data_IF_428087068414
#
_entry.id   IF_428087068414
#
_cell.length_a   1.000
_cell.length_b   1.000
_cell.length_c   1.000
_cell.angle_alpha   90.00
_cell.angle_beta   90.00
_cell.angle_gamma   90.00
#
_symmetry.space_group_name_H-M   'P 1'
#
loop_
_entity.id
_entity.type
_entity.pdbx_description
1 polymer ?
2 non-polymer ?
3 non-polymer ?
4 water ?
#
# COMPACT_ATOMS: atom_id res chain seq x y z
N UNK A 1 0.80 -8.34 16.66
CA UNK A 1 0.91 -6.94 16.19
C UNK A 1 2.32 -6.39 16.36
N UNK A 2 2.69 -5.47 15.47
CA UNK A 2 4.00 -4.83 15.49
C UNK A 2 3.85 -3.31 15.40
N UNK A 3 4.96 -2.59 15.50
CA UNK A 3 4.96 -1.14 15.42
C UNK A 3 5.55 -0.65 14.10
N UNK A 4 4.71 -0.01 13.29
CA UNK A 4 5.11 0.51 11.98
C UNK A 4 5.57 1.97 11.97
N UNK A 5 5.45 2.65 13.11
CA UNK A 5 5.85 4.06 13.24
C UNK A 5 7.22 4.40 12.65
N UNK A 6 7.26 5.42 11.80
CA UNK A 6 8.52 5.83 11.19
C UNK A 6 8.43 6.39 9.78
N UNK A 7 9.59 6.69 9.22
CA UNK A 7 9.71 7.21 7.86
C UNK A 7 10.53 6.15 7.14
N UNK A 8 10.01 5.66 6.02
CA UNK A 8 10.67 4.59 5.28
C UNK A 8 10.93 4.98 3.83
N UNK A 9 12.05 4.52 3.29
CA UNK A 9 12.41 4.81 1.91
C UNK A 9 12.40 3.50 1.14
N UNK A 10 12.01 3.54 -0.13
CA UNK A 10 11.96 2.33 -0.93
C UNK A 10 13.31 1.74 -1.28
N UNK A 11 13.43 0.43 -1.06
CA UNK A 11 14.64 -0.32 -1.36
C UNK A 11 14.44 -1.03 -2.69
N UNK A 12 13.36 -1.81 -2.77
CA UNK A 12 13.05 -2.58 -3.97
C UNK A 12 11.58 -2.58 -4.36
N UNK A 13 11.34 -2.82 -5.64
CA UNK A 13 10.00 -2.85 -6.20
C UNK A 13 9.97 -3.96 -7.24
N UNK A 14 8.98 -4.85 -7.16
CA UNK A 14 8.89 -5.96 -8.10
C UNK A 14 7.50 -6.21 -8.66
N UNK A 15 7.42 -6.27 -9.99
CA UNK A 15 6.18 -6.53 -10.72
C UNK A 15 5.10 -5.46 -10.51
N UNK A 16 5.52 -4.24 -10.22
CA UNK A 16 4.60 -3.12 -9.99
C UNK A 16 3.83 -2.74 -11.26
N UNK A 17 4.50 -2.76 -12.41
CA UNK A 17 3.84 -2.41 -13.67
C UNK A 17 2.69 -3.34 -14.04
N UNK A 18 2.84 -4.63 -13.75
CA UNK A 18 1.76 -5.56 -14.07
C UNK A 18 0.61 -5.38 -13.08
N UNK A 19 0.94 -5.07 -11.83
CA UNK A 19 -0.08 -4.83 -10.82
C UNK A 19 -0.94 -3.62 -11.24
N UNK A 20 -0.30 -2.57 -11.76
CA UNK A 20 -1.02 -1.37 -12.20
C UNK A 20 -1.81 -1.64 -13.47
N UNK A 21 -1.32 -2.55 -14.31
CA UNK A 21 -1.99 -2.92 -15.55
C UNK A 21 -3.31 -3.60 -15.20
N UNK A 22 -3.29 -4.38 -14.12
CA UNK A 22 -4.46 -5.10 -13.63
C UNK A 22 -5.54 -4.13 -13.14
N UNK A 23 -5.14 -2.89 -12.86
CA UNK A 23 -6.06 -1.87 -12.39
C UNK A 23 -6.46 -0.89 -13.50
N UNK A 24 -6.01 -1.18 -14.72
CA UNK A 24 -6.30 -0.36 -15.90
C UNK A 24 -5.60 0.99 -15.92
N UNK A 25 -4.42 1.06 -15.30
CA UNK A 25 -3.65 2.30 -15.27
C UNK A 25 -2.93 2.42 -16.61
N UNK A 26 -2.95 3.62 -17.20
CA UNK A 26 -2.33 3.86 -18.50
C UNK A 26 -0.82 3.58 -18.55
N UNK A 27 -0.36 3.16 -19.72
CA UNK A 27 1.05 2.82 -19.92
C UNK A 27 2.04 3.88 -19.47
N UNK A 28 1.81 5.12 -19.89
CA UNK A 28 2.70 6.21 -19.52
C UNK A 28 2.85 6.33 -18.01
N UNK A 29 1.73 6.38 -17.30
CA UNK A 29 1.75 6.49 -15.85
C UNK A 29 2.36 5.25 -15.19
N UNK A 30 2.23 4.11 -15.85
CA UNK A 30 2.76 2.84 -15.34
C UNK A 30 4.29 2.84 -15.36
N UNK A 31 4.85 3.36 -16.44
CA UNK A 31 6.29 3.43 -16.60
C UNK A 31 6.89 4.45 -15.64
N UNK A 32 6.24 5.61 -15.55
CA UNK A 32 6.67 6.68 -14.67
C UNK A 32 6.63 6.22 -13.21
N UNK A 33 5.51 5.62 -12.82
CA UNK A 33 5.31 5.13 -11.47
C UNK A 33 6.31 4.05 -11.05
N UNK A 34 6.69 3.19 -11.99
CA UNK A 34 7.63 2.12 -11.69
C UNK A 34 9.06 2.61 -11.53
N UNK A 35 9.34 3.81 -12.02
CA UNK A 35 10.67 4.39 -11.90
C UNK A 35 10.80 5.28 -10.67
N UNK A 36 9.69 5.52 -9.97
CA UNK A 36 9.69 6.34 -8.76
C UNK A 36 10.02 5.51 -7.53
N UNK A 37 10.77 6.10 -6.61
CA UNK A 37 11.12 5.44 -5.35
C UNK A 37 10.50 6.28 -4.24
N UNK A 38 9.18 6.13 -4.03
CA UNK A 38 8.45 6.88 -3.01
C UNK A 38 8.77 6.50 -1.56
N UNK A 39 8.56 7.45 -0.66
CA UNK A 39 8.79 7.23 0.76
C UNK A 39 7.46 6.83 1.39
N UNK A 40 7.52 6.36 2.63
CA UNK A 40 6.32 5.96 3.35
C UNK A 40 6.40 6.50 4.76
N UNK A 41 5.45 7.35 5.13
CA UNK A 41 5.40 7.88 6.48
C UNK A 41 4.23 7.19 7.16
N UNK A 42 4.50 6.46 8.22
CA UNK A 42 3.43 5.77 8.93
C UNK A 42 3.30 6.27 10.36
N UNK A 43 2.09 6.69 10.71
CA UNK A 43 1.81 7.16 12.06
C UNK A 43 0.83 6.15 12.67
N UNK A 44 1.31 5.39 13.64
CA UNK A 44 0.49 4.39 14.32
C UNK A 44 0.22 4.85 15.76
N UNK A 45 -1.05 5.07 16.07
CA UNK A 45 -1.45 5.53 17.40
C UNK A 45 -2.61 4.64 17.83
N UNK A 46 -2.30 3.61 18.62
CA UNK A 46 -3.33 2.68 19.05
C UNK A 46 -3.79 1.89 17.83
N UNK A 47 -5.09 1.88 17.57
CA UNK A 47 -5.61 1.18 16.40
C UNK A 47 -5.83 2.16 15.25
N UNK A 48 -5.49 3.42 15.47
CA UNK A 48 -5.63 4.44 14.44
C UNK A 48 -4.33 4.47 13.66
N UNK A 49 -4.42 4.38 12.34
CA UNK A 49 -3.23 4.37 11.52
C UNK A 49 -3.32 5.28 10.30
N UNK A 50 -2.23 5.99 10.03
CA UNK A 50 -2.15 6.87 8.88
C UNK A 50 -0.94 6.40 8.10
N UNK A 51 -1.14 6.06 6.83
CA UNK A 51 -0.06 5.61 5.97
C UNK A 51 -0.01 6.54 4.77
N UNK A 52 1.11 7.23 4.63
CA UNK A 52 1.31 8.17 3.54
C UNK A 52 2.38 7.70 2.58
N UNK A 53 1.98 7.39 1.34
CA UNK A 53 2.92 6.98 0.31
C UNK A 53 3.24 8.30 -0.40
N UNK A 54 4.45 8.79 -0.16
CA UNK A 54 4.92 10.08 -0.65
C UNK A 54 5.83 10.15 -1.86
N UNK A 55 5.55 11.14 -2.70
CA UNK A 55 6.30 11.41 -3.92
C UNK A 55 5.88 12.81 -4.37
N UNK A 56 6.80 13.58 -4.93
CA UNK A 56 6.47 14.93 -5.41
C UNK A 56 5.58 14.81 -6.66
N UNK A 57 5.72 13.69 -7.38
CA UNK A 57 4.92 13.43 -8.57
C UNK A 57 3.47 13.24 -8.14
N UNK A 58 3.27 12.42 -7.12
CA UNK A 58 1.93 12.14 -6.61
C UNK A 58 1.97 11.36 -5.29
N UNK A 59 1.02 11.68 -4.41
CA UNK A 59 0.89 11.02 -3.11
C UNK A 59 -0.38 10.19 -3.04
N UNK A 60 -0.46 9.36 -2.02
CA UNK A 60 -1.64 8.55 -1.75
C UNK A 60 -1.69 8.41 -0.24
N UNK A 61 -2.76 8.90 0.37
CA UNK A 61 -2.89 8.86 1.81
C UNK A 61 -4.00 7.93 2.28
N UNK A 62 -3.71 7.21 3.36
CA UNK A 62 -4.66 6.30 4.00
C UNK A 62 -4.74 6.74 5.46
N UNK A 63 -5.96 6.83 5.96
CA UNK A 63 -6.20 7.24 7.34
C UNK A 63 -7.37 6.36 7.76
N UNK A 64 -7.10 5.39 8.62
CA UNK A 64 -8.14 4.45 9.04
C UNK A 64 -7.97 3.90 10.45
N UNK A 65 -8.96 3.12 10.86
CA UNK A 65 -8.97 2.46 12.15
C UNK A 65 -8.95 0.96 11.87
N UNK A 66 -7.97 0.26 12.46
CA UNK A 66 -7.83 -1.18 12.28
C UNK A 66 -9.11 -1.89 12.72
N UNK A 67 -9.59 -2.79 11.86
CA UNK A 67 -10.80 -3.53 12.15
C UNK A 67 -12.08 -2.89 11.65
N UNK A 68 -12.03 -1.60 11.32
CA UNK A 68 -13.22 -0.90 10.86
C UNK A 68 -13.25 -0.66 9.35
N UNK A 69 -14.28 -1.19 8.70
CA UNK A 69 -14.44 -1.02 7.26
C UNK A 69 -14.70 0.45 6.92
N UNK A 70 -14.05 0.92 5.86
CA UNK A 70 -14.20 2.30 5.43
C UNK A 70 -14.27 2.39 3.91
N UNK A 71 -14.79 3.51 3.42
CA UNK A 71 -14.90 3.72 1.98
C UNK A 71 -13.60 4.35 1.49
N UNK A 72 -12.77 3.53 0.85
CA UNK A 72 -11.48 3.99 0.35
C UNK A 72 -11.55 4.64 -1.02
N UNK A 73 -11.21 5.93 -1.08
CA UNK A 73 -11.19 6.65 -2.34
C UNK A 73 -9.78 6.59 -2.92
N UNK A 74 -9.62 5.76 -3.94
CA UNK A 74 -8.33 5.56 -4.58
C UNK A 74 -8.02 6.54 -5.71
N UNK A 75 -8.48 7.78 -5.56
CA UNK A 75 -8.21 8.80 -6.56
C UNK A 75 -6.70 9.02 -6.59
N UNK A 76 -6.14 8.91 -7.79
CA UNK A 76 -4.72 9.07 -7.97
C UNK A 76 -4.10 7.78 -8.48
N UNK A 77 -4.74 6.66 -8.16
CA UNK A 77 -4.26 5.35 -8.60
C UNK A 77 -5.12 4.94 -9.79
N UNK A 78 -6.35 4.53 -9.51
CA UNK A 78 -7.28 4.12 -10.55
C UNK A 78 -8.65 4.78 -10.39
N UNK A 79 -8.72 5.72 -9.46
CA UNK A 79 -9.93 6.49 -9.16
C UNK A 79 -11.14 5.64 -8.80
N UNK A 80 -10.93 4.52 -8.12
CA UNK A 80 -12.04 3.65 -7.73
C UNK A 80 -12.37 3.80 -6.25
N UNK A 81 -13.54 3.31 -5.88
CA UNK A 81 -13.98 3.32 -4.49
C UNK A 81 -14.07 1.86 -4.09
N UNK A 82 -13.59 1.55 -2.89
CA UNK A 82 -13.62 0.19 -2.38
C UNK A 82 -14.05 0.23 -0.93
N UNK A 83 -14.61 -0.87 -0.45
CA UNK A 83 -14.99 -0.99 0.95
C UNK A 83 -13.79 -1.74 1.50
N UNK A 84 -12.94 -1.01 2.21
CA UNK A 84 -11.72 -1.57 2.75
C UNK A 84 -11.68 -1.82 4.24
N UNK A 85 -11.01 -2.90 4.61
CA UNK A 85 -10.84 -3.30 5.99
C UNK A 85 -9.40 -3.74 6.15
N UNK A 86 -8.74 -3.19 7.16
CA UNK A 86 -7.36 -3.53 7.46
C UNK A 86 -7.41 -4.15 8.85
N UNK A 87 -6.88 -5.37 8.98
CA UNK A 87 -6.88 -6.08 10.26
C UNK A 87 -5.53 -6.71 10.55
N UNK A 88 -5.35 -7.10 11.81
CA UNK A 88 -4.12 -7.76 12.23
C UNK A 88 -4.28 -9.25 12.00
N UNK A 89 -3.25 -9.88 11.46
CA UNK A 89 -3.23 -11.31 11.24
C UNK A 89 -1.90 -11.69 11.86
N UNK A 90 -1.89 -11.73 13.19
CA UNK A 90 -0.68 -12.02 13.93
C UNK A 90 0.15 -10.76 13.88
N UNK A 91 1.36 -10.87 13.33
CA UNK A 91 2.24 -9.71 13.20
C UNK A 91 2.15 -9.10 11.80
N UNK A 92 1.23 -9.62 10.99
CA UNK A 92 1.03 -9.10 9.64
C UNK A 92 -0.18 -8.19 9.63
N UNK A 93 -0.18 -7.22 8.73
CA UNK A 93 -1.28 -6.28 8.60
C UNK A 93 -1.96 -6.62 7.27
N UNK A 94 -3.18 -7.13 7.36
CA UNK A 94 -3.94 -7.52 6.18
C UNK A 94 -4.95 -6.48 5.75
N UNK A 95 -5.09 -6.31 4.44
CA UNK A 95 -6.05 -5.36 3.89
C UNK A 95 -6.80 -5.96 2.71
N UNK A 96 -8.12 -5.91 2.77
CA UNK A 96 -8.95 -6.40 1.66
C UNK A 96 -9.76 -5.21 1.14
N UNK A 97 -9.59 -4.94 -0.15
CA UNK A 97 -10.28 -3.83 -0.82
C UNK A 97 -11.39 -4.37 -1.72
N UNK A 98 -12.62 -4.32 -1.22
CA UNK A 98 -13.78 -4.82 -1.96
C UNK A 98 -14.28 -3.82 -2.99
N UNK A 99 -14.41 -4.27 -4.23
CA UNK A 99 -14.88 -3.40 -5.29
C UNK A 99 -14.99 -4.15 -6.60
N UNK A 100 -14.83 -3.44 -7.72
CA UNK A 100 -14.95 -4.07 -9.03
C UNK A 100 -13.85 -5.08 -9.35
N UNK A 101 -12.64 -4.84 -8.85
CA UNK A 101 -11.52 -5.74 -9.08
C UNK A 101 -11.47 -6.95 -8.14
N UNK A 102 -11.06 -8.09 -8.70
CA UNK A 102 -10.93 -9.36 -7.99
C UNK A 102 -9.62 -9.44 -7.22
N UNK A 103 -9.64 -10.13 -6.09
CA UNK A 103 -8.45 -10.31 -5.26
C UNK A 103 -7.64 -9.06 -4.95
N UNK A 104 -8.32 -7.95 -4.74
CA UNK A 104 -7.64 -6.70 -4.43
C UNK A 104 -7.38 -6.54 -2.94
N UNK A 105 -6.12 -6.34 -2.60
CA UNK A 105 -5.73 -6.17 -1.21
C UNK A 105 -4.22 -6.16 -1.08
N UNK A 106 -3.73 -6.11 0.16
CA UNK A 106 -2.30 -6.11 0.41
C UNK A 106 -1.97 -6.65 1.80
N UNK A 107 -0.70 -6.99 1.99
CA UNK A 107 -0.21 -7.51 3.26
C UNK A 107 1.10 -6.82 3.56
N UNK A 108 1.27 -6.44 4.82
CA UNK A 108 2.44 -5.70 5.28
C UNK A 108 3.01 -6.32 6.57
N UNK A 109 4.33 -6.40 6.67
CA UNK A 109 4.97 -6.94 7.87
C UNK A 109 6.38 -6.40 7.99
N UNK A 110 7.01 -6.64 9.13
CA UNK A 110 8.36 -6.16 9.39
C UNK A 110 9.40 -7.25 9.57
N UNK A 111 10.57 -7.01 9.00
CA UNK A 111 11.72 -7.91 9.10
C UNK A 111 12.90 -7.00 9.44
N UNK A 112 13.27 -6.98 10.72
CA UNK A 112 14.36 -6.13 11.18
C UNK A 112 13.92 -4.68 11.07
N UNK A 113 14.67 -3.89 10.31
CA UNK A 113 14.32 -2.48 10.10
C UNK A 113 13.74 -2.29 8.69
N UNK A 114 13.21 -3.37 8.11
CA UNK A 114 12.62 -3.32 6.77
C UNK A 114 11.13 -3.59 6.78
N UNK A 115 10.41 -2.82 5.97
CA UNK A 115 8.97 -2.96 5.81
C UNK A 115 8.73 -3.75 4.53
N UNK A 116 8.03 -4.86 4.66
CA UNK A 116 7.71 -5.70 3.50
C UNK A 116 6.24 -5.54 3.17
N UNK A 117 5.96 -5.28 1.90
CA UNK A 117 4.59 -5.06 1.46
C UNK A 117 4.30 -5.78 0.15
N UNK A 118 3.24 -6.57 0.13
CA UNK A 118 2.84 -7.28 -1.07
C UNK A 118 1.45 -6.81 -1.45
N UNK A 119 1.31 -6.34 -2.68
CA UNK A 119 0.04 -5.85 -3.19
C UNK A 119 -0.52 -6.82 -4.21
N UNK A 120 -1.83 -7.03 -4.17
CA UNK A 120 -2.47 -7.96 -5.09
C UNK A 120 -3.72 -7.38 -5.72
N UNK A 121 -4.02 -7.84 -6.93
CA UNK A 121 -5.19 -7.41 -7.69
C UNK A 121 -5.26 -8.26 -8.94
N UNK A 122 -6.43 -8.85 -9.18
CA UNK A 122 -6.67 -9.69 -10.35
C UNK A 122 -5.71 -10.87 -10.50
N UNK A 123 -5.29 -11.44 -9.38
CA UNK A 123 -4.37 -12.56 -9.39
C UNK A 123 -2.90 -12.18 -9.55
N UNK A 124 -2.61 -10.88 -9.70
CA UNK A 124 -1.24 -10.39 -9.85
C UNK A 124 -0.68 -9.98 -8.49
N UNK A 125 0.61 -10.24 -8.28
CA UNK A 125 1.28 -9.90 -7.03
C UNK A 125 2.50 -9.02 -7.25
N UNK A 126 2.54 -7.92 -6.50
CA UNK A 126 3.63 -6.94 -6.53
C UNK A 126 4.30 -6.96 -5.16
N UNK A 127 5.63 -6.93 -5.14
CA UNK A 127 6.38 -6.95 -3.89
C UNK A 127 7.28 -5.73 -3.73
N UNK A 128 7.20 -5.11 -2.57
CA UNK A 128 7.99 -3.92 -2.27
C UNK A 128 8.67 -4.04 -0.92
N UNK A 129 9.85 -3.44 -0.81
CA UNK A 129 10.60 -3.44 0.45
C UNK A 129 11.05 -2.01 0.74
N UNK A 130 10.92 -1.61 2.00
CA UNK A 130 11.29 -0.27 2.44
C UNK A 130 12.26 -0.39 3.62
N UNK A 131 13.10 0.63 3.80
CA UNK A 131 14.07 0.64 4.88
C UNK A 131 13.71 1.78 5.84
N UNK A 132 13.71 1.50 7.14
CA UNK A 132 13.39 2.52 8.13
C UNK A 132 14.56 3.49 8.22
N UNK A 133 14.31 4.74 7.86
CA UNK A 133 15.36 5.76 7.90
C UNK A 133 15.17 6.76 9.03
N UNK A 134 13.96 6.78 9.58
CA UNK A 134 13.67 7.68 10.68
C UNK A 134 12.54 7.15 11.55
X LIG B 1 4.09 -10.90 17.84
X LIG C 1 4.39 -13.79 -0.94
X LIG D 1 2.32 6.29 -6.77
X LIG D 1 2.92 7.24 -7.83
X LIG D 1 1.96 7.74 -8.87
X LIG D 1 1.32 6.62 -9.63
X LIG D 1 0.80 5.49 -8.70
X LIG D 1 1.22 5.34 -7.43
X LIG D 1 0.68 4.25 -6.61
X LIG D 1 0.65 4.09 -5.28
X LIG D 1 0.10 2.93 -4.59
X LIG D 1 0.17 2.93 -3.26
X LIG D 1 -0.28 1.88 -2.36
X LIG D 1 -0.06 2.11 -1.06
X LIG D 1 -0.37 1.23 0.04
X LIG D 1 -0.06 1.63 1.28
X LIG D 1 -0.27 0.91 2.52
X LIG D 1 1.01 0.53 3.03
X LIG D 1 1.68 7.17 -5.67
X LIG D 1 3.48 5.46 -6.18
X LIG D 1 -0.21 4.57 -9.41
X LIG D 1 -0.53 1.75 -5.37
X LIG D 1 -1.01 -0.14 -0.23
#
# INVERSE_FOLDING_TARGET
PVDFNGYWKMLSNENFEEYLRALDVNVALRKIANLLKPDKEIVQDGDHMIIRTLSTFRNYIMDFQVGKEFEEDLTGIDDRKCMTTVSWDGDKLQCVQKGEKEGRGWTQWIEGDELHLEMRAEGVTCKQVFKKVH
CD CD
CD CD
RTL C1 C2 C3 C4 C5 C6 C7 C8 C9 C10 C11 C12 C13 C14 C15 O1 C16 C17 C18 C19 C20
#
